data_IF_442986680914
#
_entry.id   IF_442986680914
#
_cell.length_a   1.000
_cell.length_b   1.000
_cell.length_c   1.000
_cell.angle_alpha   90.00
_cell.angle_beta   90.00
_cell.angle_gamma   90.00
#
_symmetry.space_group_name_H-M   'P 1'
#
loop_
_entity.id
_entity.type
_entity.pdbx_description
1 polymer ?
#
# COMPACT_ATOMS: atom_id res chain seq x y z
N UNK A 1 2.87 3.98 -0.47
CA UNK A 1 4.23 4.05 -1.47
C UNK A 1 2.77 4.27 -2.60
N UNK A 2 3.09 4.92 -3.51
CA UNK A 2 2.46 5.01 -4.86
C UNK A 2 3.46 4.09 -6.24
N UNK A 3 2.39 3.71 -6.83
CA UNK A 3 3.00 3.31 -8.23
C UNK A 3 1.51 3.27 -9.28
N UNK A 4 2.39 3.15 -10.10
CA UNK A 4 1.33 2.57 -11.52
C UNK A 4 0.95 0.59 -11.07
N UNK A 5 0.10 0.30 -11.73
CA UNK A 5 -0.24 -0.95 -11.72
C UNK A 5 0.72 -2.84 -11.97
N UNK A 6 1.57 -2.35 -13.03
CA UNK A 6 2.28 -2.78 -13.07
C UNK A 6 3.78 -2.80 -12.32
N UNK A 7 4.44 -1.45 -11.89
CA UNK A 7 5.10 -1.74 -10.61
C UNK A 7 4.50 -2.00 -9.30
N UNK A 8 3.04 -1.94 -9.19
CA UNK A 8 2.49 -2.81 -7.63
C UNK A 8 2.44 -4.20 -8.10
N UNK A 9 1.70 -4.57 -9.27
CA UNK A 9 1.89 -6.11 -9.16
C UNK A 9 3.27 -6.77 -9.06
N UNK A 10 4.70 -5.96 -9.52
CA UNK A 10 5.48 -6.50 -9.78
C UNK A 10 6.22 -6.60 -7.94
N UNK A 11 5.90 -5.52 -7.02
CA UNK A 11 6.06 -5.66 -5.86
C UNK A 11 5.04 -6.54 -5.22
N UNK A 12 4.48 -6.95 -5.44
CA UNK A 12 3.51 -7.82 -4.42
C UNK A 12 3.92 -9.35 -4.72
N UNK A 13 4.35 -9.51 -6.04
CA UNK A 13 5.06 -10.81 -7.11
C UNK A 13 6.31 -11.09 -5.93
N UNK A 14 7.38 -9.95 -5.58
CA UNK A 14 7.89 -10.22 -4.86
C UNK A 14 8.12 -10.46 -3.45
N UNK A 15 6.94 -9.89 -2.80
CA UNK A 15 6.57 -9.43 -1.12
C UNK A 15 6.32 -11.08 -1.31
N UNK A 16 5.35 -11.86 -1.83
CA UNK A 16 4.97 -12.99 -1.77
C UNK A 16 6.13 -14.35 -2.00
N UNK A 17 6.82 -14.11 -2.56
CA UNK A 17 8.19 -14.52 -3.43
C UNK A 17 9.04 -15.19 -2.12
N UNK A 18 9.22 -14.04 -1.44
CA UNK A 18 9.83 -14.10 -0.30
C UNK A 18 9.11 -14.17 1.22
N UNK A 19 7.82 -14.73 1.16
CA UNK A 19 7.04 -15.43 2.35
C UNK A 19 6.43 -14.41 3.27
N UNK A 20 6.21 -12.82 2.54
CA UNK A 20 6.02 -11.55 3.21
C UNK A 20 4.02 -11.98 3.12
N UNK A 21 3.34 -12.31 4.65
CA UNK A 21 2.04 -12.26 4.69
C UNK A 21 1.71 -11.42 4.15
N UNK A 22 0.68 -11.43 2.61
CA UNK A 22 -0.15 -10.64 2.02
C UNK A 22 -1.17 -9.68 3.02
N UNK A 23 -1.51 -10.38 3.73
CA UNK A 23 -2.89 -9.92 5.16
C UNK A 23 -2.85 -8.70 5.71
N UNK A 24 -1.34 -8.05 5.08
CA UNK A 24 -0.64 -7.01 5.61
C UNK A 24 -0.97 -6.10 4.76
N UNK A 25 -0.79 -6.31 3.07
CA UNK A 25 -1.05 -5.40 2.02
C UNK A 25 -2.03 -4.64 2.01
N UNK A 26 -2.39 -3.56 2.00
CA UNK A 26 -3.53 -3.07 0.93
C UNK A 26 -3.43 -2.19 0.01
N UNK A 27 -4.49 -2.35 -0.74
CA UNK A 27 -4.05 -1.99 -2.26
C UNK A 27 -4.99 -0.85 -2.36
N UNK A 28 -5.15 0.42 -2.44
CA UNK A 28 -6.00 1.06 -2.95
C UNK A 28 -6.50 1.98 -4.05
N UNK A 29 -7.44 1.67 -4.69
CA UNK A 29 -7.97 2.16 -6.23
C UNK A 29 -7.81 3.40 -6.94
N UNK A 30 -7.45 3.83 -7.88
CA UNK A 30 -7.74 4.65 -8.26
C UNK A 30 -9.08 5.27 -7.97
N UNK A 31 -9.70 6.87 -8.19
CA UNK A 31 -10.86 7.03 -8.17
C UNK A 31 -12.15 6.83 -7.80
N UNK A 32 -11.42 5.74 -6.64
CA UNK A 32 -12.80 5.07 -5.54
C UNK A 32 -12.93 5.68 -4.14
N UNK A 33 -11.75 6.32 -3.62
CA UNK A 33 -11.65 6.80 -2.29
C UNK A 33 -11.75 7.99 -2.10
N UNK A 34 -13.15 8.65 -1.80
CA UNK A 34 -13.63 9.79 -1.29
C UNK A 34 -13.29 9.56 0.58
N UNK A 35 -13.01 8.90 1.25
CA UNK A 35 -13.16 8.92 2.74
C UNK A 35 -11.49 8.35 2.64
N UNK A 36 -10.94 8.38 2.32
CA UNK A 36 -9.08 8.02 2.21
C UNK A 36 -8.63 9.20 3.08
N UNK A 37 -8.96 10.39 3.19
CA UNK A 37 -8.17 11.45 3.80
C UNK A 37 -8.36 11.44 5.47
N UNK A 38 -9.17 11.04 5.87
CA UNK A 38 -9.54 10.66 7.25
C UNK A 38 -8.18 9.57 7.98
N UNK A 39 -8.51 8.53 6.78
CA UNK A 39 -7.84 7.17 7.09
C UNK A 39 -6.13 7.71 7.29
N UNK A 40 -5.67 8.32 6.71
CA UNK A 40 -4.17 8.81 6.89
C UNK A 40 -4.20 9.95 7.73
N UNK A 41 -5.27 10.50 7.71
CA UNK A 41 -5.15 11.51 8.90
C UNK A 41 -4.76 10.78 10.66
N UNK A 42 -5.47 9.59 10.79
CA UNK A 42 -5.72 9.15 11.60
C UNK A 42 -4.23 8.01 11.68
N UNK A 43 -3.91 7.78 10.88
CA UNK A 43 -2.23 7.07 11.12
C UNK A 43 -1.64 8.44 11.35
N UNK A 44 -1.33 9.52 11.51
CA UNK A 44 -0.36 10.65 11.56
C UNK A 44 -0.17 11.16 10.48
N UNK A 45 -0.49 10.96 9.67
CA UNK A 45 0.26 10.98 8.25
C UNK A 45 0.39 12.87 7.90
N UNK A 46 1.51 13.33 7.83
CA UNK A 46 1.56 14.86 7.17
C UNK A 46 0.02 15.13 6.40
N UNK A 47 -0.06 16.05 6.43
CA UNK A 47 -1.15 17.01 5.52
C UNK A 47 -0.63 16.65 4.01
N UNK A 48 0.49 17.48 4.09
CA UNK A 48 1.25 17.33 2.77
C UNK A 48 1.20 16.23 1.94
N UNK A 49 1.80 14.97 3.11
CA UNK A 49 1.73 14.07 1.96
C UNK A 49 0.61 13.52 1.81
N UNK A 50 -0.60 13.68 2.38
CA UNK A 50 -1.91 12.77 2.17
C UNK A 50 -2.34 14.03 1.08
N UNK A 51 -1.96 15.21 1.02
CA UNK A 51 -2.53 15.79 -0.30
C UNK A 51 -1.93 15.11 -1.66
N UNK A 52 -0.58 14.35 -1.39
CA UNK A 52 0.42 14.32 -2.50
C UNK A 52 -0.05 12.74 -2.69
N UNK A 53 -0.98 11.83 -1.98
CA UNK A 53 -1.37 11.19 -2.44
C UNK A 53 -2.54 10.96 -2.67
N UNK A 54 -3.48 11.80 -2.46
CA UNK A 54 -4.83 12.05 -2.49
C UNK A 54 -4.37 12.31 -4.80
N UNK A 55 -3.75 13.48 -4.29
CA UNK A 55 -3.69 13.73 -5.96
C UNK A 55 -3.16 12.74 -6.82
N UNK A 56 -1.97 11.65 -6.57
CA UNK A 56 -1.79 10.80 -7.54
C UNK A 56 -3.06 9.54 -7.64
N UNK A 57 -3.44 9.48 -6.44
CA UNK A 57 -5.14 8.47 -7.01
C UNK A 57 -6.14 8.99 -8.29
N UNK A 58 -5.94 10.47 -7.52
CA UNK A 58 -6.52 11.24 -8.98
C UNK A 58 -6.68 11.19 -10.17
N UNK A 59 -5.02 11.09 -10.62
CA UNK A 59 -4.51 10.99 -11.06
C UNK A 59 -4.35 9.38 -11.98
N UNK A 60 -4.92 8.76 -11.20
CA UNK A 60 -4.85 7.00 -11.93
C UNK A 60 -3.91 6.30 -11.32
N UNK A 61 -3.07 6.85 -10.52
CA UNK A 61 -2.00 5.99 -9.94
C UNK A 61 -2.76 5.12 -8.34
N UNK A 62 -1.99 4.21 -7.95
CA UNK A 62 -2.56 3.21 -6.99
C UNK A 62 -1.41 3.73 -5.66
N UNK A 63 -1.88 3.92 -4.57
CA UNK A 63 -1.38 3.72 -3.33
C UNK A 63 -1.70 2.06 -2.82
N UNK A 64 -0.38 1.29 -2.25
CA UNK A 64 0.09 0.57 -1.43
C UNK A 64 0.28 1.05 0.14
N UNK A 65 -0.33 0.27 0.81
CA UNK A 65 0.16 0.64 2.58
C UNK A 65 0.36 -0.41 2.80
N UNK A 66 1.41 -0.99 3.91
CA UNK A 66 1.91 -2.09 4.21
C UNK A 66 1.96 -1.61 5.31
N UNK A 67 1.46 -2.96 6.40
CA UNK A 67 1.36 -2.66 8.00
C UNK A 67 2.34 -3.65 8.12
N UNK A 68 3.68 -3.44 9.01
CA UNK A 68 4.36 -4.86 8.95
C UNK A 68 5.41 -4.45 9.91
N UNK A 69 6.25 -5.36 10.70
CA UNK A 69 7.53 -5.14 11.56
C UNK A 69 8.59 -4.65 10.87
N UNK A 70 9.51 -3.90 11.59
CA UNK A 70 10.75 -3.44 11.56
C UNK A 70 11.43 -4.16 10.59
N UNK A 71 11.74 -5.70 10.47
CA UNK A 71 12.42 -6.53 9.96
C UNK A 71 12.31 -6.73 8.93
N UNK A 72 10.75 -7.01 8.63
CA UNK A 72 9.72 -6.50 7.14
C UNK A 72 9.77 -5.46 6.33
N UNK A 73 9.88 -4.36 7.16
CA UNK A 73 9.67 -3.22 6.49
C UNK A 73 11.46 -3.14 5.61
N UNK A 74 12.41 -3.80 6.33
CA UNK A 74 13.59 -3.92 6.04
C UNK A 74 13.74 -4.54 4.99
N UNK A 75 13.07 -5.78 4.63
CA UNK A 75 12.79 -6.32 3.50
C UNK A 75 11.85 -5.45 2.25
N UNK A 76 10.94 -4.84 2.84
CA UNK A 76 10.14 -4.34 1.49
C UNK A 76 11.10 -3.31 1.07
N UNK A 77 12.31 -2.43 1.58
CA UNK A 77 12.68 -1.52 1.20
C UNK A 77 13.64 -1.81 0.42
N UNK A 78 14.73 -2.91 0.52
CA UNK A 78 15.32 -4.11 -0.18
C UNK A 78 14.64 -4.04 -1.76
N UNK A 79 13.38 -4.38 -1.56
CA UNK A 79 12.52 -4.99 -2.91
C UNK A 79 12.28 -3.61 -3.58
N UNK A 80 11.93 -2.20 -3.06
CA UNK A 80 11.71 -1.02 -3.77
C UNK A 80 12.87 -0.77 -3.87
N UNK A 81 13.62 -0.31 -3.68
CA UNK A 81 15.13 0.08 -4.31
C UNK A 81 15.40 -0.64 -5.43
N UNK A 82 15.30 -1.86 -5.26
CA UNK A 82 15.77 -2.63 -6.36
C UNK A 82 14.75 -2.68 -6.97
N UNK A 83 13.39 -2.94 -7.33
CA UNK A 83 12.45 -2.20 -8.76
C UNK A 83 12.63 -0.36 -9.29
N UNK A 84 13.72 0.17 -8.44
CA UNK A 84 13.66 1.66 -8.28
C UNK A 84 12.07 2.41 -8.41
N UNK A 85 11.38 1.86 -7.07
CA UNK A 85 10.37 2.65 -6.46
C UNK A 85 11.00 4.04 -5.88
N UNK A 86 10.33 5.44 -5.77
CA UNK A 86 11.06 6.29 -4.90
C UNK A 86 10.20 6.89 -4.59
N UNK A 87 8.80 6.56 -4.71
CA UNK A 87 7.80 7.14 -4.17
C UNK A 87 7.02 6.60 -3.19
N UNK A 88 8.15 6.59 -2.04
CA UNK A 88 7.72 5.61 -0.79
C UNK A 88 8.22 6.31 0.67
N UNK A 89 7.46 5.98 1.67
CA UNK A 89 7.70 6.97 3.11
C UNK A 89 7.26 5.45 4.34
N UNK A 90 7.82 5.61 4.91
CA UNK A 90 7.55 5.06 6.05
C UNK A 90 7.11 5.47 7.53
N UNK A 91 6.26 5.09 7.69
CA UNK A 91 5.54 5.80 8.87
C UNK A 91 5.27 4.64 10.17
N UNK A 92 5.61 5.44 11.26
CA UNK A 92 5.72 5.01 12.75
C UNK A 92 4.02 5.45 13.54
N UNK A 93 3.42 4.59 13.30
CA UNK A 93 2.13 5.01 13.86
C UNK A 93 1.86 3.87 15.01
N UNK A 94 1.57 4.00 16.48
CA UNK A 94 1.13 3.26 17.28
C UNK A 94 -0.44 2.83 16.70
N UNK A 95 -1.13 3.53 16.35
CA UNK A 95 -2.16 3.82 15.90
C UNK A 95 -2.61 2.76 14.60
N UNK A 96 -1.71 2.51 13.61
CA UNK A 96 -1.58 1.07 12.58
C UNK A 96 -2.08 0.11 13.04
N UNK A 97 -2.02 -0.50 14.11
CA UNK A 97 -2.92 -1.86 14.41
C UNK A 97 -3.78 -1.95 15.41
N UNK A 98 -4.66 -0.48 15.22
CA UNK A 98 -5.71 -0.44 15.75
C UNK A 98 -6.79 -0.15 14.30
N UNK A 99 -5.59 0.06 13.31
CA UNK A 99 -6.93 0.29 11.86
C UNK A 99 -7.62 -0.97 11.44
N UNK A 100 -8.50 -1.43 12.04
CA UNK A 100 -9.36 -2.47 11.71
C UNK A 100 -10.10 -2.28 9.89
N UNK A 101 -10.13 -3.46 9.69
CA UNK A 101 -10.72 -3.84 8.21
C UNK A 101 -11.81 -2.77 7.53
N UNK A 102 -12.68 -2.44 8.71
CA UNK A 102 -13.67 -1.49 8.55
C UNK A 102 -13.47 0.01 8.45
N UNK A 103 -12.25 0.03 8.44
CA UNK A 103 -12.22 1.51 8.21
C UNK A 103 -11.69 1.53 6.96
N UNK A 104 -11.13 0.41 6.24
CA UNK A 104 -10.37 -0.37 4.97
C UNK A 104 -11.39 -0.89 3.94
N UNK A 105 -12.86 -0.63 4.42
CA UNK A 105 -13.86 -1.61 3.42
C UNK A 105 -13.67 -1.31 1.97
N UNK A 106 -12.61 -0.06 1.19
CA UNK A 106 -12.94 0.50 0.01
C UNK A 106 -11.33 -0.20 -0.70
N UNK A 107 -10.67 -0.49 0.80
CA UNK A 107 -9.40 -0.86 0.00
C UNK A 107 -9.35 -2.59 -0.41
N UNK A 108 -8.84 -3.09 -1.03
CA UNK A 108 -9.36 -4.10 -1.35
C UNK A 108 -7.79 -4.88 -0.53
N UNK A 109 -8.12 -5.42 0.28
CA UNK A 109 -7.51 -6.89 0.75
C UNK A 109 -7.13 -7.69 -0.60
N UNK A 110 -5.70 -7.62 -0.33
CA UNK A 110 -5.42 -7.89 -1.87
C UNK A 110 -5.15 -9.83 -1.67
N UNK A 111 -6.12 -10.32 -2.17
CA UNK A 111 -6.48 -11.28 -2.48
C UNK A 111 -5.87 -12.64 -2.92
N UNK A 112 -5.32 -13.45 -2.77
CA UNK A 112 -4.96 -14.57 -3.44
C UNK A 112 -5.67 -14.79 -4.92
N UNK A 113 -7.32 -14.97 -5.15
CA UNK A 113 -7.73 -14.94 -6.55
C UNK A 113 -7.48 -14.07 -7.13
N UNK A 114 -7.29 -12.67 -6.95
CA UNK A 114 -6.41 -11.74 -8.00
C UNK A 114 -5.46 -12.26 -8.99
N UNK A 115 -4.77 -12.91 -8.49
CA UNK A 115 -3.73 -13.46 -9.09
C UNK A 115 -3.56 -14.67 -10.08
N UNK A 116 -4.64 -15.26 -9.82
CA UNK A 116 -5.13 -16.75 -10.61
C UNK A 116 -5.27 -16.12 -12.26
N UNK A 117 -5.83 -14.82 -12.17
CA UNK A 117 -6.37 -14.14 -13.63
C UNK A 117 -5.16 -13.52 -14.13
N UNK A 118 -3.98 -13.06 -13.62
CA UNK A 118 -2.51 -12.33 -14.18
C UNK A 118 -1.76 -13.07 -14.97
N UNK A 119 -1.48 -14.59 -14.72
CA UNK A 119 -0.70 -15.57 -14.83
C UNK A 119 -1.51 -16.59 -16.20
N UNK A 120 -2.70 -16.53 -16.79
CA UNK A 120 -2.60 -16.66 -17.98
C UNK A 120 -3.05 -15.90 -19.06
#
# INVERSE_FOLDING_TARGET
MLGNQNNIDKLILYLKSNCFPVQQIYRILPNKNQCFYHVLEDLEIPQNRIDFYTNSLQQGQYLLVINSTESQIKQVQAILEFLNMVDWEIYYTPRAYQVNSSNFDDFTLFDDSTYSMMLN
#
